data_IF_307353358453
#
_entry.id   IF_307353358453
#
_cell.length_a   1.000
_cell.length_b   1.000
_cell.length_c   1.000
_cell.angle_alpha   90.00
_cell.angle_beta   90.00
_cell.angle_gamma   90.00
#
_symmetry.space_group_name_H-M   'P 1'
#
loop_
_entity.id
_entity.type
_entity.pdbx_description
1 polymer ?
#
# COMPACT_ATOMS: atom_id res chain seq x y z
N UNK A 1 -6.67 -1.38 -5.72
CA UNK A 1 -8.36 -1.50 -5.75
C UNK A 1 -8.75 -0.46 -6.94
N UNK A 2 -8.18 -0.82 -8.47
CA UNK A 2 -8.25 -0.11 -9.54
C UNK A 2 -9.72 0.56 -9.87
N UNK A 3 -10.61 -0.47 -9.93
CA UNK A 3 -11.69 0.15 -9.95
C UNK A 3 -12.84 0.46 -9.23
N UNK A 4 -12.20 0.72 -7.28
CA UNK A 4 -13.02 1.11 -6.67
C UNK A 4 -13.92 -0.24 -6.33
N UNK A 5 -13.94 -1.55 -6.62
CA UNK A 5 -14.82 -2.53 -5.83
C UNK A 5 -14.69 -2.98 -4.82
N UNK A 6 -13.49 -3.13 -3.86
CA UNK A 6 -13.15 -3.21 -2.79
C UNK A 6 -13.57 -1.87 -1.46
N UNK A 7 -13.72 -0.91 -2.35
CA UNK A 7 -13.47 0.85 -1.60
C UNK A 7 -15.32 0.76 -1.68
N UNK A 8 -16.36 0.63 -3.13
CA UNK A 8 -17.72 0.16 -3.06
C UNK A 8 -18.49 -0.46 -2.30
N UNK A 9 -17.75 -1.92 -2.13
CA UNK A 9 -18.77 -3.17 -0.99
C UNK A 9 -18.00 -3.53 0.05
N UNK A 10 -17.21 -2.95 0.77
CA UNK A 10 -16.58 -3.12 1.58
C UNK A 10 -17.30 -3.20 2.94
N UNK A 11 -18.18 -2.46 3.40
CA UNK A 11 -19.52 -2.52 4.26
C UNK A 11 -19.94 -3.62 4.34
N UNK A 12 -20.26 -4.22 3.36
CA UNK A 12 -20.79 -5.51 3.09
C UNK A 12 -20.49 -6.67 3.53
N UNK A 13 -18.82 -6.22 2.89
CA UNK A 13 -17.93 -7.46 3.36
C UNK A 13 -17.73 -7.38 4.95
N UNK A 14 -17.45 -6.50 5.43
CA UNK A 14 -17.68 -6.40 6.93
C UNK A 14 -18.79 -6.97 7.68
N UNK A 15 -19.64 -6.20 7.90
CA UNK A 15 -20.85 -6.48 8.11
C UNK A 15 -21.61 -8.51 8.11
N UNK A 16 -20.69 -9.22 7.33
CA UNK A 16 -20.73 -10.28 6.62
C UNK A 16 -19.79 -11.22 8.04
N UNK A 17 -18.76 -10.84 8.40
CA UNK A 17 -18.19 -11.22 9.61
C UNK A 17 -18.34 -11.01 10.96
N UNK A 18 -19.47 -12.14 11.98
CA UNK A 18 -19.93 -11.61 12.61
C UNK A 18 -19.46 -11.65 14.47
N UNK A 19 -17.70 -11.54 13.94
CA UNK A 19 -17.03 -11.33 14.83
C UNK A 19 -16.25 -9.66 14.85
N UNK A 20 -16.79 -8.84 14.00
CA UNK A 20 -15.95 -7.56 13.72
C UNK A 20 -14.33 -7.73 13.92
N UNK A 21 -13.59 -8.88 13.08
CA UNK A 21 -12.22 -8.95 13.22
C UNK A 21 -11.87 -9.36 11.61
N UNK A 22 -12.58 -8.94 11.27
CA UNK A 22 -11.93 -8.05 9.71
C UNK A 22 -11.18 -7.17 9.69
N UNK A 23 -9.77 -6.81 8.66
CA UNK A 23 -9.03 -6.15 8.20
C UNK A 23 -9.23 -6.13 6.56
N UNK A 24 -9.28 -4.72 5.99
CA UNK A 24 -8.88 -4.56 4.49
C UNK A 24 -7.62 -4.34 4.87
N UNK A 25 -7.02 -5.13 3.13
CA UNK A 25 -5.64 -4.33 2.95
C UNK A 25 -5.79 -3.74 1.01
N UNK A 26 -5.26 -3.32 1.24
CA UNK A 26 -5.39 -2.47 0.23
C UNK A 26 -3.77 -2.37 -0.82
N UNK A 27 -3.16 -2.52 -1.59
CA UNK A 27 -2.01 -2.61 -2.77
C UNK A 27 -1.81 -1.73 -3.62
N UNK A 28 -0.56 -0.80 -3.25
CA UNK A 28 -0.89 0.49 -3.90
C UNK A 28 0.55 0.62 -4.52
N UNK A 29 0.35 0.84 -5.97
CA UNK A 29 1.35 0.59 -7.20
C UNK A 29 0.66 1.77 -8.44
N UNK A 30 1.02 0.95 -9.52
CA UNK A 30 1.15 2.65 -10.03
C UNK A 30 -0.45 3.08 -10.69
N UNK A 31 -1.50 2.54 -10.14
CA UNK A 31 -2.95 3.67 -10.13
C UNK A 31 -2.97 4.44 -8.95
N UNK A 32 -1.93 4.33 -8.02
CA UNK A 32 -1.84 5.52 -6.84
C UNK A 32 -0.74 6.22 -7.38
N UNK A 33 -0.45 6.71 -8.33
CA UNK A 33 0.29 8.01 -8.81
C UNK A 33 0.23 9.16 -8.35
N UNK A 34 -0.90 9.46 -7.79
CA UNK A 34 -1.34 10.93 -7.34
C UNK A 34 -1.59 10.88 -5.62
N UNK A 35 -1.04 12.39 -5.31
CA UNK A 35 -1.52 12.37 -3.71
C UNK A 35 -2.78 12.76 -3.46
N UNK A 36 -4.06 12.67 -4.06
CA UNK A 36 -5.47 13.07 -4.38
C UNK A 36 -5.98 11.72 -4.22
N UNK A 37 -5.56 10.60 -5.22
CA UNK A 37 -5.88 9.20 -5.35
C UNK A 37 -5.72 8.70 -3.41
N UNK A 38 -4.64 8.55 -3.40
CA UNK A 38 -3.87 8.05 -2.33
C UNK A 38 -5.17 8.50 -0.94
N UNK A 39 -4.94 9.70 -0.62
CA UNK A 39 -5.00 10.51 0.01
C UNK A 39 -6.94 10.26 0.27
N UNK A 40 -7.66 10.05 -0.92
CA UNK A 40 -9.16 9.90 -1.11
C UNK A 40 -9.12 8.49 -0.55
N UNK A 41 -8.53 7.52 -0.65
CA UNK A 41 -8.83 5.67 -0.85
C UNK A 41 -9.02 6.00 0.39
N UNK A 42 -7.74 5.81 1.24
CA UNK A 42 -7.43 5.86 2.53
C UNK A 42 -8.79 7.19 3.59
N UNK A 43 -8.82 7.68 3.52
CA UNK A 43 -10.04 8.73 3.86
C UNK A 43 -11.12 8.06 3.94
N UNK A 44 -11.58 7.32 2.86
CA UNK A 44 -12.90 6.61 2.36
C UNK A 44 -13.04 5.70 3.51
N UNK A 45 -12.02 4.50 3.61
CA UNK A 45 -11.64 3.45 4.50
C UNK A 45 -12.20 4.22 6.23
N UNK A 46 -11.03 5.58 6.52
CA UNK A 46 -11.25 6.05 7.71
C UNK A 46 -12.67 6.39 7.98
N UNK A 47 -13.54 7.02 7.26
CA UNK A 47 -14.62 8.20 7.30
C UNK A 47 -16.11 6.95 7.52
N UNK A 48 -15.27 6.00 6.85
CA UNK A 48 -16.43 5.09 6.72
C UNK A 48 -16.59 4.02 8.25
N UNK A 49 -15.18 4.32 8.92
CA UNK A 49 -15.17 3.38 10.07
C UNK A 49 -14.91 2.02 10.12
N UNK A 50 -13.77 1.88 8.43
CA UNK A 50 -13.35 0.62 8.49
C UNK A 50 -12.04 0.47 8.19
N UNK A 51 -12.10 -0.63 8.92
CA UNK A 51 -9.96 -1.12 9.25
C UNK A 51 -9.31 -1.17 7.87
N UNK A 52 -8.16 -0.66 7.63
CA UNK A 52 -7.43 -0.79 6.25
C UNK A 52 -6.05 -0.67 6.72
N UNK A 53 -5.02 -1.58 5.94
CA UNK A 53 -3.68 -1.54 5.99
C UNK A 53 -3.23 -1.07 4.26
N UNK A 54 -2.31 -0.22 4.36
CA UNK A 54 -1.51 -0.87 3.06
C UNK A 54 -0.77 -1.77 2.55
N UNK A 55 -1.61 -2.82 2.57
CA UNK A 55 -0.48 -4.30 2.82
C UNK A 55 0.47 -4.62 1.77
N UNK A 56 0.47 -4.13 0.63
CA UNK A 56 2.15 -3.57 -0.69
C UNK A 56 1.63 -2.31 -0.84
N UNK A 57 3.16 -2.08 -1.56
CA UNK A 57 3.36 -0.94 -2.08
C UNK A 57 4.39 -0.94 -2.61
N UNK A 58 4.87 -0.10 -3.87
CA UNK A 58 6.31 0.01 -4.15
C UNK A 58 5.92 1.70 -4.33
N UNK A 59 7.30 2.01 -5.08
CA UNK A 59 7.56 3.56 -5.39
C UNK A 59 8.18 3.98 -6.88
N UNK A 60 9.13 2.92 -7.44
CA UNK A 60 9.83 3.12 -8.22
C UNK A 60 9.03 3.21 -9.32
N UNK A 61 9.06 4.07 -10.26
CA UNK A 61 8.37 4.21 -11.61
C UNK A 61 8.21 2.82 -12.44
N UNK A 62 7.29 2.25 -12.97
CA UNK A 62 7.46 0.89 -13.94
C UNK A 62 6.54 1.64 -15.69
N UNK A 63 6.63 0.84 -16.46
CA UNK A 63 5.56 0.80 -17.74
C UNK A 63 4.35 1.46 -17.59
N UNK A 64 3.14 1.80 -15.98
CA UNK A 64 2.12 2.07 -15.68
C UNK A 64 1.98 3.53 -15.35
N UNK A 65 3.17 3.63 -14.66
CA UNK A 65 3.05 5.02 -13.91
C UNK A 65 4.50 4.56 -13.01
N UNK A 66 4.02 6.10 -12.21
CA UNK A 66 5.20 6.39 -10.93
C UNK A 66 4.10 6.61 -9.40
N UNK A 67 4.02 5.47 -8.59
CA UNK A 67 3.72 5.18 -7.16
C UNK A 67 3.83 5.89 -6.69
N UNK A 68 3.09 7.02 -6.14
CA UNK A 68 3.55 8.08 -4.98
C UNK A 68 4.19 7.82 -3.12
N UNK A 69 4.73 6.75 -3.28
CA UNK A 69 5.42 6.25 -2.08
C UNK A 69 5.73 7.39 -0.89
N UNK A 70 5.62 8.56 -1.24
CA UNK A 70 5.89 9.62 -0.53
C UNK A 70 4.33 10.38 0.36
N UNK A 71 3.59 9.90 -0.35
CA UNK A 71 2.06 10.04 -0.25
C UNK A 71 1.43 9.22 0.46
N UNK A 72 1.83 7.51 -0.10
CA UNK A 72 1.49 6.72 0.67
C UNK A 72 1.76 6.50 2.86
N UNK A 73 3.25 6.50 2.53
CA UNK A 73 4.00 6.58 4.03
C UNK A 73 3.19 7.70 4.23
N UNK A 74 2.95 9.17 4.00
CA UNK A 74 2.51 10.37 4.90
C UNK A 74 1.06 10.16 5.54
N UNK A 75 0.55 9.46 4.05
CA UNK A 75 -0.90 9.59 4.68
C UNK A 75 -1.19 8.48 5.94
N UNK A 76 -0.64 7.43 5.85
CA UNK A 76 -0.92 6.26 6.65
C UNK A 76 -0.25 6.74 8.35
N UNK A 77 0.72 6.74 8.10
CA UNK A 77 1.22 7.93 9.18
C UNK A 77 0.17 8.90 9.70
N UNK A 78 -0.38 10.06 9.07
CA UNK A 78 -1.48 10.41 9.64
C UNK A 78 -2.79 9.70 9.88
N UNK A 79 -2.76 8.79 9.43
CA UNK A 79 -3.90 7.94 9.85
C UNK A 79 -4.22 7.04 10.32
N UNK A 80 -2.63 7.22 11.18
CA UNK A 80 -2.45 6.00 12.32
C UNK A 80 -2.60 4.72 11.82
N UNK A 81 -2.50 4.03 10.58
CA UNK A 81 -2.13 2.90 9.40
C UNK A 81 -1.54 1.81 9.02
N UNK A 82 -1.35 1.11 9.28
CA UNK A 82 -0.30 0.36 9.11
C UNK A 82 0.40 0.03 7.45
N UNK A 83 1.50 -0.16 6.79
CA UNK A 83 1.97 -0.39 5.89
C UNK A 83 3.24 -1.10 5.29
N UNK A 84 2.89 -2.39 4.86
CA UNK A 84 3.98 -2.90 4.55
C UNK A 84 4.52 -2.57 3.00
N UNK A 85 6.06 -2.09 2.47
CA UNK A 85 6.94 -2.09 1.21
C UNK A 85 6.86 -3.41 0.90
N UNK A 86 6.64 -3.52 -0.54
CA UNK A 86 6.82 -4.77 -1.33
C UNK A 86 8.23 -4.62 -2.04
N UNK A 87 9.48 -5.76 -1.93
CA UNK A 87 9.33 -6.38 -0.90
C UNK A 87 10.57 -6.94 -0.29
N UNK A 88 11.39 -7.49 0.40
CA UNK A 88 12.34 -7.57 0.63
C UNK A 88 13.17 -8.34 0.00
N UNK A 89 13.21 -9.20 -0.90
CA UNK A 89 14.36 -9.35 -1.79
C UNK A 89 13.99 -10.73 -2.75
N UNK A 90 14.30 -10.77 -4.24
CA UNK A 90 13.62 -11.89 -5.27
C UNK A 90 12.93 -12.15 -5.90
N UNK A 91 12.48 -10.38 -6.17
CA UNK A 91 11.33 -10.17 -7.03
C UNK A 91 12.69 -11.10 -8.63
N UNK A 92 11.11 -10.89 -9.70
CA UNK A 92 12.42 -11.34 -11.30
C UNK A 92 12.82 -10.22 -11.55
N UNK A 93 12.07 -9.07 -11.63
CA UNK A 93 12.76 -7.64 -11.62
C UNK A 93 12.66 -7.28 -10.72
N UNK A 94 14.60 -7.14 -10.31
CA UNK A 94 14.91 -6.93 -8.84
C UNK A 94 14.51 -5.41 -8.76
N UNK A 95 13.94 -4.15 -9.04
CA UNK A 95 13.10 -3.01 -9.25
C UNK A 95 12.79 -2.45 -7.53
N UNK A 96 11.84 -3.88 -7.43
CA UNK A 96 11.01 -3.44 -5.78
C UNK A 96 11.61 -4.41 -5.03
N UNK A 97 13.02 -4.56 -5.00
CA UNK A 97 13.75 -5.41 -3.80
C UNK A 97 14.38 -4.57 -3.01
N UNK A 98 14.24 -4.30 -1.45
CA UNK A 98 14.46 -3.51 -0.80
C UNK A 98 16.01 -4.14 -0.28
N UNK A 99 16.09 -5.13 -0.58
CA UNK A 99 17.71 -5.52 0.22
C UNK A 99 18.20 -6.10 -1.05
N UNK A 100 19.43 -6.66 -1.82
CA UNK A 100 19.90 -7.08 -2.80
C UNK A 100 20.56 -8.46 -2.46
N UNK A 101 19.93 -9.53 -3.20
CA UNK A 101 20.75 -10.78 -3.03
C UNK A 101 20.44 -11.75 -1.70
N UNK A 102 19.14 -10.89 -0.83
CA UNK A 102 18.67 -11.35 0.34
C UNK A 102 19.45 -10.90 1.35
N UNK A 103 20.83 -10.07 1.32
CA UNK A 103 22.05 -9.35 2.09
C UNK A 103 20.94 -8.09 3.05
N UNK A 104 20.87 -8.18 3.88
CA UNK A 104 20.31 -6.84 4.89
C UNK A 104 21.40 -5.60 4.79
N UNK A 105 22.92 -6.13 4.48
CA UNK A 105 24.11 -4.96 4.43
C UNK A 105 23.96 -4.19 2.71
N UNK A 106 23.01 -4.52 1.85
CA UNK A 106 23.12 -4.21 0.73
C UNK A 106 21.74 -3.97 0.28
N UNK A 107 21.24 -2.88 0.76
CA UNK A 107 19.83 -2.30 0.65
C UNK A 107 19.73 -1.74 -0.60
N UNK A 108 19.20 -1.93 -1.19
CA UNK A 108 18.92 -1.06 -2.87
C UNK A 108 18.38 0.51 -2.71
N UNK A 109 18.26 1.29 -3.66
CA UNK A 109 17.51 2.82 -3.57
C UNK A 109 16.45 2.37 -3.37
N UNK A 110 15.14 1.64 -3.21
CA UNK A 110 14.11 1.68 -2.95
C UNK A 110 14.15 1.36 -1.26
N UNK A 111 15.11 0.41 -1.26
CA UNK A 111 15.49 0.04 0.74
C UNK A 111 15.78 0.85 1.27
N UNK A 112 16.71 1.85 0.78
CA UNK A 112 17.23 3.30 1.58
C UNK A 112 16.06 4.02 1.46
N UNK A 113 15.09 4.62 0.63
CA UNK A 113 13.95 4.96 0.84
C UNK A 113 12.79 4.46 2.03
N UNK A 114 12.98 3.33 2.20
CA UNK A 114 11.73 2.39 3.47
C UNK A 114 13.00 3.08 5.10
N UNK A 115 14.11 2.14 4.58
CA UNK A 115 14.29 2.29 6.05
C UNK A 115 14.93 3.59 6.60
#
# INVERSE_FOLDING_TARGET
DWQGVMRANARTVHDADPTGNLIFSIHMYSVFDTAQEITDYLNAFGDAGLPIVVGEFGGPADQYGDPDEDTVTATAEQLGLGYLAWSWSGNTDPVLDLAIDFDPSRLSDWGERIF
#
